data_IF_203332718939
#
_entry.id   IF_203332718939
#
_cell.length_a   1.000
_cell.length_b   1.000
_cell.length_c   1.000
_cell.angle_alpha   90.00
_cell.angle_beta   90.00
_cell.angle_gamma   90.00
#
_symmetry.space_group_name_H-M   'P 1'
#
loop_
_entity.id
_entity.type
_entity.pdbx_description
1 polymer ?
#
# COMPACT_ATOMS: atom_id res chain seq x y z
N UNK A 1 28.09 -13.96 -5.55
CA UNK A 1 28.22 -13.47 -4.49
C UNK A 1 29.48 -13.65 -4.53
N UNK A 2 30.42 -12.77 -5.41
CA UNK A 2 32.05 -13.09 -5.87
C UNK A 2 32.82 -11.48 -5.01
N UNK A 3 31.89 -10.88 -4.30
CA UNK A 3 32.18 -9.70 -3.46
C UNK A 3 32.87 -9.68 -2.27
N UNK A 4 32.93 -10.90 -1.63
CA UNK A 4 33.24 -11.39 -0.23
C UNK A 4 34.99 -10.46 0.11
N UNK A 5 35.75 -10.07 -0.65
CA UNK A 5 37.16 -9.42 -1.02
C UNK A 5 36.86 -7.59 -0.31
N UNK A 6 35.67 -7.24 -0.20
CA UNK A 6 35.10 -6.05 0.25
C UNK A 6 35.70 -5.47 1.24
N UNK A 7 35.98 -6.31 2.25
CA UNK A 7 36.41 -6.59 3.77
C UNK A 7 37.83 -6.08 3.85
N UNK A 8 38.90 -6.95 2.60
CA UNK A 8 39.52 -6.24 2.82
C UNK A 8 40.35 -4.52 2.37
N UNK A 9 39.25 -4.19 1.58
CA UNK A 9 39.48 -2.57 1.44
C UNK A 9 38.76 -1.73 2.44
N UNK A 10 37.24 -2.13 2.71
CA UNK A 10 36.61 -1.71 3.99
C UNK A 10 36.65 -2.65 5.48
N UNK A 11 36.65 -1.38 6.26
CA UNK A 11 36.97 -1.89 7.47
C UNK A 11 35.25 -2.38 8.07
N UNK A 12 35.26 -3.76 8.15
CA UNK A 12 33.73 -4.47 8.67
C UNK A 12 33.16 -3.42 9.96
N UNK A 13 33.77 -3.39 10.66
CA UNK A 13 33.52 -2.76 11.93
C UNK A 13 32.61 -1.16 11.56
N UNK A 14 33.10 -0.51 10.61
CA UNK A 14 32.13 0.56 9.78
C UNK A 14 31.15 0.36 8.92
N UNK A 15 31.78 -0.47 7.97
CA UNK A 15 31.09 -0.69 6.78
C UNK A 15 29.67 -1.39 7.07
N UNK A 16 29.79 -2.43 7.61
CA UNK A 16 28.74 -3.58 8.19
C UNK A 16 27.76 -2.35 8.67
N UNK A 17 28.34 -1.98 9.77
CA UNK A 17 26.54 -1.13 10.32
C UNK A 17 26.66 0.31 9.57
N UNK A 18 27.00 0.63 9.05
CA UNK A 18 26.58 1.42 7.68
C UNK A 18 25.86 0.94 6.75
N UNK A 19 26.27 -0.43 6.05
CA UNK A 19 24.90 -0.84 5.34
C UNK A 19 23.92 -1.15 6.06
N UNK A 20 23.77 -2.02 7.24
CA UNK A 20 22.40 -2.37 8.00
C UNK A 20 22.06 -1.08 8.43
N UNK A 21 22.00 0.09 8.58
CA UNK A 21 21.74 1.17 9.24
C UNK A 21 20.88 2.08 7.95
N UNK A 22 22.09 1.59 6.94
CA UNK A 22 21.82 2.67 5.87
C UNK A 22 20.44 1.43 4.49
N UNK A 23 20.29 0.59 4.96
CA UNK A 23 19.20 -0.05 4.55
C UNK A 23 17.85 -0.13 5.66
N UNK A 24 18.01 -0.14 6.67
CA UNK A 24 16.69 0.46 7.74
C UNK A 24 16.53 1.45 7.21
N UNK A 25 16.97 2.82 7.02
CA UNK A 25 16.73 4.12 6.43
C UNK A 25 15.50 3.96 5.47
N UNK A 26 16.46 3.06 4.59
CA UNK A 26 15.46 3.05 3.07
C UNK A 26 14.40 2.34 3.40
N UNK A 27 14.42 1.32 4.13
CA UNK A 27 13.15 0.14 4.49
C UNK A 27 11.98 1.73 4.73
N UNK A 28 12.36 2.25 6.18
CA UNK A 28 11.64 3.39 6.60
C UNK A 28 11.01 4.43 5.71
N UNK A 29 11.82 5.07 4.72
CA UNK A 29 11.46 6.25 4.03
C UNK A 29 10.77 5.39 2.74
N UNK A 30 10.71 3.97 2.39
CA UNK A 30 9.81 3.47 1.69
C UNK A 30 8.30 3.44 1.92
N UNK A 31 8.41 2.68 3.46
CA UNK A 31 6.85 2.28 4.40
C UNK A 31 6.37 3.93 4.16
N UNK A 32 7.16 4.75 4.72
CA UNK A 32 6.97 6.24 4.74
C UNK A 32 5.54 6.49 3.52
N UNK A 33 6.28 6.97 2.33
CA UNK A 33 6.23 6.70 0.73
C UNK A 33 4.99 6.21 0.17
N UNK A 34 5.22 4.87 1.11
CA UNK A 34 3.55 4.11 0.68
C UNK A 34 2.20 4.41 1.35
N UNK A 35 2.53 4.66 2.76
CA UNK A 35 2.03 5.13 3.72
C UNK A 35 0.71 6.61 3.16
N UNK A 36 2.09 7.61 2.53
CA UNK A 36 1.81 8.85 2.37
C UNK A 36 1.41 9.21 0.99
N UNK A 37 0.88 8.25 0.04
CA UNK A 37 1.27 8.22 -1.59
C UNK A 37 -0.40 7.26 -1.79
N UNK A 38 -0.39 6.23 -0.96
CA UNK A 38 -1.48 5.31 -1.63
C UNK A 38 -2.53 5.15 -0.44
N UNK A 39 -3.92 4.96 -0.69
CA UNK A 39 -5.09 4.99 0.32
C UNK A 39 -5.04 3.72 1.00
N UNK A 40 -4.86 2.16 0.44
CA UNK A 40 -5.08 1.21 0.91
C UNK A 40 -4.01 1.23 2.61
N UNK A 41 -3.21 1.47 2.75
CA UNK A 41 -2.19 1.31 3.66
C UNK A 41 -2.83 2.38 4.79
N UNK A 42 -3.15 3.30 4.62
CA UNK A 42 -3.64 4.37 5.71
C UNK A 42 -5.33 3.79 6.15
N UNK A 43 -6.23 3.15 5.11
CA UNK A 43 -7.18 1.94 5.46
C UNK A 43 -6.83 1.34 6.11
N UNK A 44 -5.76 0.24 5.74
CA UNK A 44 -5.22 -0.83 6.65
C UNK A 44 -5.05 -0.57 8.38
N UNK A 45 -4.34 0.42 8.24
CA UNK A 45 -4.16 0.79 9.90
C UNK A 45 -5.68 1.86 10.48
N UNK A 46 -5.88 2.31 9.42
CA UNK A 46 -7.52 2.51 10.69
C UNK A 46 -9.32 1.27 10.45
N UNK A 47 -8.33 0.05 10.38
CA UNK A 47 -9.26 -0.56 10.79
C UNK A 47 -10.56 -1.24 9.78
N UNK A 48 -9.90 -1.13 8.65
CA UNK A 48 -10.82 -0.99 7.38
C UNK A 48 -12.12 -0.11 7.61
N UNK A 49 -12.21 0.39 7.96
CA UNK A 49 -13.35 1.68 7.43
C UNK A 49 -13.69 1.93 6.26
N UNK A 50 -13.36 1.29 5.31
CA UNK A 50 -13.60 1.41 3.99
C UNK A 50 -14.10 0.06 3.61
N UNK A 51 -14.57 -0.93 4.26
CA UNK A 51 -16.30 -1.41 3.91
C UNK A 51 -17.54 -0.68 4.18
N UNK A 52 -17.46 0.74 3.33
CA UNK A 52 -18.45 1.76 3.37
C UNK A 52 -19.27 0.23 2.27
N UNK A 53 -20.36 -0.26 3.31
CA UNK A 53 -21.23 -0.94 2.07
C UNK A 53 -21.38 -0.01 0.99
N UNK A 54 -21.00 -0.58 -0.20
CA UNK A 54 -21.74 -0.09 -1.43
C UNK A 54 -23.25 -0.56 -1.13
N UNK A 55 -23.68 0.91 -1.20
CA UNK A 55 -25.05 1.38 -1.26
C UNK A 55 -26.10 0.21 -2.49
N UNK A 56 -27.18 -0.43 -1.93
CA UNK A 56 -27.28 -1.48 -3.18
C UNK A 56 -28.01 -0.63 -4.39
N UNK A 57 -27.29 -0.95 -5.09
CA UNK A 57 -27.77 0.02 -6.80
C UNK A 57 -29.42 0.17 -6.46
N UNK A 58 -29.74 1.28 -6.93
CA UNK A 58 -31.55 1.79 -7.08
C UNK A 58 -31.97 1.04 -8.07
N UNK A 59 -32.67 0.33 -7.27
CA UNK A 59 -33.79 -0.52 -8.05
C UNK A 59 -34.29 -0.10 -8.89
N UNK A 60 -34.52 -0.75 -10.31
CA UNK A 60 -34.95 -0.04 -11.76
C UNK A 60 -36.32 0.39 -11.45
N UNK A 61 -36.29 1.58 -12.25
CA UNK A 61 -37.58 2.28 -12.12
C UNK A 61 -38.83 1.35 -12.26
N UNK A 62 -39.63 1.53 -11.86
CA UNK A 62 -41.46 0.83 -12.42
C UNK A 62 -41.22 1.04 -13.88
N UNK A 63 -40.96 0.32 -14.78
CA UNK A 63 -41.85 0.59 -16.61
C UNK A 63 -43.02 1.17 -16.46
N UNK A 64 -43.38 2.61 -17.31
CA UNK A 64 -44.59 3.26 -17.36
C UNK A 64 -45.55 1.94 -17.77
N UNK A 65 -46.50 1.32 -16.85
CA UNK A 65 -47.96 1.12 -17.60
C UNK A 65 -48.31 1.21 -18.68
N UNK A 66 -48.10 0.17 -20.02
CA UNK A 66 -48.80 0.42 -21.15
C UNK A 66 -50.26 0.97 -21.20
N UNK A 67 -50.97 1.75 -21.98
CA UNK A 67 -52.09 2.09 -22.08
C UNK A 67 -53.04 0.80 -22.47
N UNK A 68 -54.01 0.31 -21.82
CA UNK A 68 -54.70 -0.83 -22.61
C UNK A 68 -55.24 -0.46 -23.75
N UNK A 69 -55.24 -1.02 -24.32
CA UNK A 69 -56.05 -0.86 -25.71
C UNK A 69 -57.42 -1.82 -25.83
N UNK A 70 -58.30 -0.87 -26.35
CA UNK A 70 -59.73 -1.67 -26.04
C UNK A 70 -60.12 -2.49 -27.26
#
# INVERSE_FOLDING_TARGET
MNQGTIWTVVHPTVGLPLLLGTVTVIALLVHYAVLSKTTWFSAYWNGNASVAVQAPAPAPAPAPAAPAAK
#
